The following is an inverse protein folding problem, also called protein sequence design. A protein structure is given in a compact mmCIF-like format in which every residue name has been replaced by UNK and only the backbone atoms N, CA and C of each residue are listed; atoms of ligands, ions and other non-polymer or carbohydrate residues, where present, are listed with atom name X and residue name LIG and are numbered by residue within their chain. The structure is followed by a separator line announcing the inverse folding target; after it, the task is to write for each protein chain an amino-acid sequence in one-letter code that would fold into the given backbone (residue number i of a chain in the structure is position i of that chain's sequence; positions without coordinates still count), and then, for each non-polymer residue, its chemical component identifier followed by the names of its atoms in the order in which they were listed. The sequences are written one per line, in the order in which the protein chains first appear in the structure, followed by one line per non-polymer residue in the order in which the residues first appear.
data_IF_296910227428
#
_entry.id   IF_296910227428
#
_cell.length_a   1.000
_cell.length_b   1.000
_cell.length_c   1.000
_cell.angle_alpha   90.00
_cell.angle_beta   90.00
_cell.angle_gamma   90.00
#
_symmetry.space_group_name_H-M   'P 1'
#
loop_
_entity.id
_entity.type
_entity.pdbx_description
1 polymer ?
#
# COMPACT_ATOMS: atom_id res chain seq x y z
N UNK A 1 -8.74 10.67 -1.99
CA UNK A 1 -7.21 10.06 -1.69
C UNK A 1 -8.23 8.37 -1.86
N UNK A 2 -6.40 7.89 -2.02
CA UNK A 2 -6.57 6.59 -2.65
C UNK A 2 -6.23 5.41 -0.93
N UNK A 3 -7.09 4.49 -0.97
CA UNK A 3 -7.13 3.82 0.32
C UNK A 3 -5.92 3.13 0.09
N UNK A 4 -5.55 2.33 1.09
CA UNK A 4 -4.19 1.21 0.34
C UNK A 4 -5.42 -0.33 0.32
N UNK A 5 -4.90 -1.56 -0.15
CA UNK A 5 -5.53 -2.45 -0.23
C UNK A 5 -5.43 -3.23 0.78
N UNK A 6 -4.40 -2.64 1.71
CA UNK A 6 -4.10 -3.79 2.87
C UNK A 6 -4.69 -2.88 4.15
N UNK A 7 -5.30 -3.52 5.63
CA UNK A 7 -5.18 -3.08 6.41
C UNK A 7 -3.95 -2.79 7.35
N UNK A 8 -2.85 -2.10 8.17
CA UNK A 8 -1.96 -1.53 8.46
C UNK A 8 -1.79 -0.90 9.77
N UNK A 9 -1.40 -1.57 10.68
CA UNK A 9 -1.28 -0.50 11.95
C UNK A 9 -0.69 1.11 11.70
N UNK A 10 -0.68 1.79 11.95
CA UNK A 10 0.11 3.19 11.46
C UNK A 10 -0.32 3.73 10.55
N UNK A 11 -1.41 3.35 9.58
CA UNK A 11 -1.76 4.19 8.31
C UNK A 11 -2.13 5.39 8.88
N UNK A 12 -0.94 6.18 7.67
CA UNK A 12 -1.02 7.79 7.89
C UNK A 12 -1.70 8.29 7.11
N UNK A 13 -3.30 7.70 6.60
CA UNK A 13 -4.68 8.33 6.34
C UNK A 13 -5.14 9.48 6.81
N UNK A 14 -5.30 9.98 8.28
CA UNK A 14 -5.83 11.16 9.17
C UNK A 14 -4.57 11.95 9.17
N UNK A 15 -3.14 12.05 8.57
CA UNK A 15 -2.25 12.89 8.52
C UNK A 15 -1.77 13.15 7.38
N UNK A 16 -2.71 12.22 6.66
CA UNK A 16 -2.14 13.01 4.70
C UNK A 16 -2.42 14.27 4.24
N UNK A 17 -3.53 14.73 4.46
CA UNK A 17 -3.53 16.77 4.53
C UNK A 17 -2.64 17.42 5.10
N UNK A 18 -2.28 16.91 6.14
CA UNK A 18 -1.03 18.00 7.09
C UNK A 18 0.50 17.90 6.14
N UNK A 19 0.84 16.09 5.99
CA UNK A 19 1.83 15.78 5.66
C UNK A 19 1.81 16.33 4.13
N UNK A 20 0.97 16.70 3.10
CA UNK A 20 1.01 17.06 1.66
C UNK A 20 1.69 18.69 1.99
N UNK A 21 1.60 19.76 2.58
CA UNK A 21 2.07 20.76 2.88
C UNK A 21 3.26 21.07 2.90
N UNK A 22 3.90 19.91 3.54
CA UNK A 22 5.13 20.22 4.06
C UNK A 22 6.19 18.98 3.13
N UNK A 23 5.40 18.04 2.35
CA UNK A 23 6.15 17.58 1.65
C UNK A 23 7.15 18.45 -0.02
N UNK A 24 8.79 18.33 -0.17
CA UNK A 24 8.96 18.73 -0.79
C UNK A 24 8.54 18.51 -2.08
N UNK A 25 9.00 19.71 -3.54
CA UNK A 25 8.80 19.09 -4.56
C UNK A 25 9.82 18.52 -5.00
N UNK A 26 10.30 16.88 -5.40
CA UNK A 26 11.46 16.41 -5.98
C UNK A 26 11.24 15.34 -6.73
N UNK A 27 11.99 14.68 -7.40
CA UNK A 27 12.14 13.87 -8.75
C UNK A 27 12.27 12.57 -8.07
N UNK A 28 12.04 12.10 -6.23
CA UNK A 28 11.98 10.53 -6.04
C UNK A 28 11.51 11.01 -4.07
N UNK A 29 10.91 10.11 -3.77
CA UNK A 29 10.73 10.02 -2.66
C UNK A 29 11.13 8.25 -1.72
N UNK A 30 11.75 8.68 -0.70
CA UNK A 30 12.28 7.31 0.15
C UNK A 30 11.57 7.20 0.95
N UNK A 31 10.41 5.88 1.33
CA UNK A 31 9.91 5.48 2.22
C UNK A 31 10.77 4.47 2.76
N UNK A 32 11.24 4.99 4.28
CA UNK A 32 11.98 3.90 4.57
C UNK A 32 11.11 2.06 5.77
N UNK A 33 9.66 3.28 5.84
CA UNK A 33 8.57 2.58 6.60
C UNK A 33 7.20 2.73 5.45
N UNK A 34 7.36 1.98 4.71
CA UNK A 34 6.21 1.75 4.02
C UNK A 34 4.91 1.96 4.49
N UNK A 35 4.44 0.58 5.37
CA UNK A 35 3.72 -0.02 5.61
C UNK A 35 2.36 0.26 5.00
N UNK A 36 1.16 0.40 5.03
CA UNK A 36 0.12 0.68 3.94
C UNK A 36 0.64 1.21 2.67
N UNK A 37 1.53 2.01 2.44
CA UNK A 37 1.65 2.71 1.20
C UNK A 37 1.07 3.63 0.96
N UNK A 38 -0.21 4.27 2.28
CA UNK A 38 -0.84 5.33 1.93
C UNK A 38 -0.16 6.87 1.64
N UNK A 39 1.26 6.96 1.94
CA UNK A 39 1.85 8.33 1.64
C UNK A 39 2.21 8.25 -0.30
N UNK A 40 2.90 7.44 -0.51
CA UNK A 40 3.38 6.61 -1.80
C UNK A 40 2.20 7.17 -3.06
N UNK A 41 1.08 6.77 -2.70
CA UNK A 41 -0.72 6.13 -3.20
C UNK A 41 -1.04 7.37 -3.38
N UNK A 42 -0.68 8.70 -2.45
CA UNK A 42 -1.54 10.16 -2.48
C UNK A 42 -0.61 11.21 -2.77
N UNK A 43 0.47 10.72 -3.88
CA UNK A 43 2.24 11.37 -4.17
C UNK A 43 2.18 11.22 -5.23
N UNK A 44 2.90 12.49 -5.90
CA UNK A 44 2.94 12.26 -7.32
C UNK A 44 4.42 12.50 -7.98
N UNK A 45 5.42 11.36 -7.03
CA UNK A 45 6.73 11.66 -7.60
C UNK A 45 7.10 11.09 -8.76
N UNK A 46 8.24 11.29 -10.00
CA UNK A 46 8.48 10.68 -10.54
C UNK A 46 9.12 9.21 -10.12
N UNK A 47 9.82 9.06 -9.40
CA UNK A 47 10.15 7.98 -8.49
C UNK A 47 10.18 7.81 -7.08
N UNK A 48 9.90 6.43 -6.83
CA UNK A 48 9.48 5.97 -5.25
C UNK A 48 10.79 5.19 -4.98
N UNK A 49 11.14 4.97 -3.93
CA UNK A 49 11.89 4.06 -3.52
C UNK A 49 11.53 3.75 -2.12
N UNK A 50 10.64 2.48 -1.64
CA UNK A 50 10.02 1.98 -0.83
C UNK A 50 10.54 0.56 -0.25
N UNK A 51 10.79 1.26 1.37
CA UNK A 51 11.19 0.25 2.17
C UNK A 51 10.61 -0.28 3.33
N UNK A 52 10.31 -1.80 3.73
CA UNK A 52 10.25 -2.24 5.05
C UNK A 52 10.88 -3.39 5.07
N UNK A 53 10.92 -3.45 6.68
CA UNK A 53 11.53 -4.63 7.49
C UNK A 53 10.58 -5.88 7.05
N UNK A 54 9.19 -5.86 6.86
CA UNK A 54 8.35 -6.43 6.49
C UNK A 54 8.43 -7.03 5.06
N UNK A 55 9.51 -8.13 4.77
CA UNK A 55 9.58 -8.81 3.57
C UNK A 55 8.15 -9.39 2.82
N UNK A 56 7.20 -9.61 3.56
CA UNK A 56 5.94 -10.71 2.77
C UNK A 56 5.33 -9.15 2.44
N UNK A 57 5.43 -8.04 3.23
CA UNK A 57 4.75 -6.93 2.55
C UNK A 57 5.26 -6.13 1.68
N UNK A 58 6.59 -5.71 1.37
CA UNK A 58 7.50 -5.83 0.14
C UNK A 58 7.14 -6.53 -0.73
N UNK A 59 7.16 -7.86 -0.91
CA UNK A 59 6.74 -9.26 -1.95
C UNK A 59 5.27 -8.90 -2.26
N UNK A 60 4.54 -8.25 -1.53
CA UNK A 60 3.05 -8.25 -2.11
C UNK A 60 2.82 -6.56 -2.65
N UNK A 61 3.55 -5.62 -2.33
CA UNK A 61 3.67 -4.29 -3.47
C UNK A 61 4.61 -4.86 -4.60
N UNK A 62 5.41 -5.45 -4.58
CA UNK A 62 6.14 -6.27 -6.11
C UNK A 62 5.14 -6.61 -6.63
N UNK A 63 4.29 -7.86 -6.04
CA UNK A 63 3.38 -8.62 -7.13
C UNK A 63 2.26 -7.79 -7.58
N UNK A 64 2.13 -6.84 -7.05
CA UNK A 64 1.16 -6.10 -6.85
C UNK A 64 1.24 -5.23 -8.33
N UNK A 65 2.81 -4.76 -8.77
CA UNK A 65 3.14 -4.15 -9.61
C UNK A 65 3.53 -5.09 -10.70
N UNK A 66 4.36 -6.23 -10.60
CA UNK A 66 4.31 -6.91 -12.17
C UNK A 66 3.31 -7.97 -11.86
N UNK A 67 2.08 -8.63 -11.27
CA UNK A 67 1.07 -9.67 -11.80
C UNK A 67 -0.10 -9.22 -11.09
N UNK A 68 -0.50 -8.13 -11.44
CA UNK A 68 -2.08 -7.24 -10.67
C UNK A 68 -2.75 -8.50 -11.27
N UNK A 69 -2.74 -8.65 -12.50
CA UNK A 69 -4.38 -9.87 -12.47
C UNK A 69 -4.41 -11.08 -11.86
N UNK A 70 -3.53 -11.47 -11.66
CA UNK A 70 -3.10 -13.34 -11.23
C UNK A 70 -3.30 -13.20 -9.71
N UNK A 71 -2.90 -12.01 -9.05
CA UNK A 71 -3.28 -11.48 -7.19
C UNK A 71 -4.62 -11.14 -7.24
N UNK A 72 -5.22 -10.45 -8.08
CA UNK A 72 -6.93 -10.30 -8.18
C UNK A 72 -7.27 -11.65 -7.85
N UNK A 73 -7.42 -12.44 -8.86
CA UNK A 73 -7.79 -13.87 -9.25
C UNK A 73 -7.77 -14.58 -8.16
N UNK A 74 -6.71 -15.11 -7.91
CA UNK A 74 -6.30 -15.68 -6.39
C UNK A 74 -6.91 -14.72 -5.14
N UNK A 75 -6.86 -13.80 -4.75
CA UNK A 75 -7.84 -13.14 -3.79
C UNK A 75 -9.26 -13.30 -3.99
N UNK A 76 -9.97 -13.03 -5.38
CA UNK A 76 -11.46 -13.24 -5.16
C UNK A 76 -11.69 -14.87 -5.10
N UNK A 77 -10.96 -15.47 -5.80
CA UNK A 77 -11.13 -17.32 -4.87
C UNK A 77 -11.06 -17.57 -3.78
N UNK A 78 -10.32 -16.80 -3.24
CA UNK A 78 -9.76 -16.97 -1.31
C UNK A 78 -11.22 -16.31 -0.57
N UNK A 79 -11.78 -14.87 -1.20
CA UNK A 79 -12.71 -14.74 -0.44
C UNK A 79 -14.01 -15.07 -0.92
N UNK A 80 -14.29 -15.54 -1.63
CA UNK A 80 -15.50 -16.53 -2.40
C UNK A 80 -15.83 -18.00 -1.58
N UNK A 81 -14.15 -18.29 -1.29
CA UNK A 81 -14.39 -19.77 -0.63
C UNK A 81 -14.34 -19.70 0.64
N UNK A 82 -13.68 -18.52 1.38
CA UNK A 82 -13.86 -18.32 2.94
C UNK A 82 -14.61 -17.24 3.28
N UNK A 83 -15.79 -17.40 3.49
CA UNK A 83 -16.49 -16.21 3.82
C UNK A 83 -16.55 -15.25 5.15
N UNK A 84 -15.57 -16.06 6.00
CA UNK A 84 -15.20 -15.99 7.62
C UNK A 84 -14.12 -15.21 7.31
N UNK A 85 -13.28 -15.38 6.57
CA UNK A 85 -11.67 -14.97 6.75
C UNK A 85 -11.71 -13.36 6.01
N UNK A 86 -13.12 -13.41 5.19
CA UNK A 86 -13.71 -11.75 4.82
C UNK A 86 -14.20 -10.60 5.78
N UNK A 87 -14.16 -11.37 7.06
CA UNK A 87 -14.75 -10.35 8.47
C UNK A 87 -13.30 -9.55 9.09
N UNK A 88 -12.35 -10.93 8.77
CA UNK A 88 -11.07 -10.60 9.68
C UNK A 88 -9.82 -9.60 8.58
N UNK A 89 -10.18 -9.66 7.35
CA UNK A 89 -9.77 -8.80 6.30
C UNK A 89 -9.86 -7.70 6.23
N UNK A 90 -11.15 -7.43 6.17
CA UNK A 90 -12.62 -6.25 6.26
C UNK A 90 -12.55 -5.09 7.43
#
# INVERSE_FOLDING_TARGET
MNRSPIKWAGGKSRVMPELLKHLPEADCLIEPFVGSGTVFMNTDYRRYVLCDSNRALINFFRVVTTDTERLINIARSMFHAFPFFMIICA
#
